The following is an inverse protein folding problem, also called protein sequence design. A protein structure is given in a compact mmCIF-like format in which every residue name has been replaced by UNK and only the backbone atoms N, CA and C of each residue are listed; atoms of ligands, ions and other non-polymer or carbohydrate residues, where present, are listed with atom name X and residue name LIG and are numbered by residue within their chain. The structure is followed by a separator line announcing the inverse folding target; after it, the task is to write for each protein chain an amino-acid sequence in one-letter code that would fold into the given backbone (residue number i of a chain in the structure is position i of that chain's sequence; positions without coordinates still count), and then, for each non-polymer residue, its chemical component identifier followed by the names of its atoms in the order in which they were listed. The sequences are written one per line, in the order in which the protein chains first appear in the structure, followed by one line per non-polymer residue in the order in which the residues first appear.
data_IF_095028357687
#
_entry.id   IF_095028357687
#
_cell.length_a   1.000
_cell.length_b   1.000
_cell.length_c   1.000
_cell.angle_alpha   90.00
_cell.angle_beta   90.00
_cell.angle_gamma   90.00
#
_symmetry.space_group_name_H-M   'P 1'
#
loop_
_entity.id
_entity.type
_entity.pdbx_description
1 polymer ?
#
# COMPACT_ATOMS: atom_id res chain seq x y z
N UNK A 1 11.66 11.37 -23.15
CA UNK A 1 11.57 10.21 -23.00
C UNK A 1 10.77 9.81 -21.88
N UNK A 2 9.90 8.74 -22.45
CA UNK A 2 8.50 8.76 -21.60
C UNK A 2 8.74 6.76 -21.39
N UNK A 3 9.02 6.78 -20.30
CA UNK A 3 9.76 5.51 -19.76
C UNK A 3 8.48 4.50 -19.22
N UNK A 4 8.84 3.43 -20.50
CA UNK A 4 7.65 2.24 -20.77
C UNK A 4 7.56 1.56 -19.36
N UNK A 5 5.73 1.78 -19.10
CA UNK A 5 5.15 1.21 -17.84
C UNK A 5 4.82 -0.24 -18.66
N UNK A 6 5.97 -1.31 -17.87
CA UNK A 6 5.54 -2.38 -17.89
C UNK A 6 5.18 -2.69 -16.50
N UNK A 7 3.97 -2.98 -16.37
CA UNK A 7 3.28 -3.59 -15.68
C UNK A 7 3.05 -5.24 -15.72
N UNK A 8 3.81 -5.73 -16.05
CA UNK A 8 4.42 -7.23 -15.74
C UNK A 8 4.14 -7.44 -14.24
N UNK A 9 3.03 -8.58 -13.87
CA UNK A 9 2.76 -8.56 -12.48
C UNK A 9 3.41 -8.37 -11.55
N UNK A 10 3.69 -7.07 -10.30
CA UNK A 10 4.90 -6.65 -9.64
C UNK A 10 5.14 -8.20 -8.68
N UNK A 11 6.50 -8.28 -8.79
CA UNK A 11 6.55 -9.47 -8.18
C UNK A 11 6.93 -9.13 -6.64
N UNK A 12 6.78 -7.67 -6.63
CA UNK A 12 6.70 -7.09 -5.01
C UNK A 12 6.00 -5.44 -4.78
N UNK A 13 5.72 -5.29 -4.25
CA UNK A 13 4.93 -4.68 -3.66
C UNK A 13 5.79 -2.96 -2.78
N UNK A 14 5.30 -1.64 -4.04
CA UNK A 14 6.40 -0.53 -3.76
C UNK A 14 5.84 0.20 -2.88
N UNK A 15 6.00 0.28 -1.37
CA UNK A 15 5.60 1.29 -0.45
C UNK A 15 6.43 2.61 -0.56
N UNK A 16 5.95 4.00 -0.90
CA UNK A 16 6.50 5.25 -1.15
C UNK A 16 5.44 6.20 0.19
N UNK A 17 6.73 6.30 0.77
CA UNK A 17 6.37 6.78 1.67
C UNK A 17 6.95 8.26 1.59
N UNK A 18 6.26 9.51 2.30
CA UNK A 18 7.09 11.32 1.98
C UNK A 18 8.35 11.16 1.78
N UNK A 19 9.43 9.89 2.81
CA UNK A 19 10.60 10.76 2.74
C UNK A 19 11.63 9.14 2.50
N UNK A 20 11.09 7.89 2.00
CA UNK A 20 11.55 6.83 1.86
C UNK A 20 10.77 6.02 0.87
N UNK A 21 10.95 4.81 0.20
CA UNK A 21 10.37 4.45 0.01
C UNK A 21 10.85 2.80 0.01
N UNK A 22 10.05 1.78 0.39
CA UNK A 22 10.46 0.50 0.30
C UNK A 22 9.50 -0.48 -0.28
N UNK A 23 10.95 -1.23 -0.76
CA UNK A 23 10.31 -2.93 -1.39
C UNK A 23 9.87 -4.00 -1.03
N UNK A 24 8.83 -4.32 -0.86
CA UNK A 24 8.23 -5.54 -0.22
C UNK A 24 8.23 -6.49 -1.17
N UNK A 25 8.84 -7.96 -0.99
CA UNK A 25 8.20 -9.26 -2.11
C UNK A 25 6.90 -9.61 -1.56
N UNK A 26 6.05 -9.71 -2.56
CA UNK A 26 5.47 -10.59 -2.27
C UNK A 26 5.40 -12.03 -2.15
N UNK A 27 6.31 -12.60 -2.59
CA UNK A 27 7.10 -13.62 -1.76
C UNK A 27 7.10 -13.88 -0.27
N UNK A 28 7.19 -12.80 0.53
CA UNK A 28 7.32 -12.88 1.78
C UNK A 28 5.75 -12.24 2.62
N UNK A 29 4.96 -12.08 1.69
CA UNK A 29 3.15 -11.65 2.26
C UNK A 29 2.99 -13.00 2.84
N UNK A 30 2.58 -12.88 3.82
CA UNK A 30 1.77 -13.56 4.90
C UNK A 30 0.02 -13.34 4.86
N UNK A 31 -0.92 -12.26 4.86
CA UNK A 31 -1.95 -11.98 4.94
C UNK A 31 -2.04 -10.01 5.21
N UNK A 32 -3.08 -10.23 4.29
CA UNK A 32 -3.90 -8.40 4.78
C UNK A 32 -5.49 -8.77 5.55
N UNK A 33 -5.17 -7.98 6.32
CA UNK A 33 -6.71 -7.95 7.26
C UNK A 33 -6.81 -6.30 7.85
N UNK A 34 -8.12 -6.08 7.70
CA UNK A 34 -8.66 -4.78 8.35
C UNK A 34 -9.88 -4.60 7.63
N UNK A 35 -10.26 -2.92 7.00
CA UNK A 35 -11.60 -2.51 7.37
C UNK A 35 -11.73 -1.49 6.38
N UNK A 36 -12.74 -0.80 6.67
CA UNK A 36 -12.26 0.62 5.86
C UNK A 36 -11.52 1.89 6.04
N UNK A 37 -11.08 1.89 7.20
CA UNK A 37 -10.16 3.10 7.93
C UNK A 37 -8.78 2.82 8.51
N UNK A 38 -8.79 1.09 8.69
CA UNK A 38 -7.18 0.74 8.38
C UNK A 38 -7.13 -0.45 7.90
N UNK A 39 -6.00 -0.64 7.13
CA UNK A 39 -5.56 -2.55 6.79
C UNK A 39 -4.22 -2.46 7.19
N UNK A 40 -3.82 -3.79 7.81
CA UNK A 40 -2.27 -4.12 7.79
C UNK A 40 -2.31 -5.34 6.84
N UNK A 41 -0.89 -4.96 6.70
CA UNK A 41 -0.31 -5.91 5.26
C UNK A 41 0.70 -6.69 6.16
N UNK A 42 0.87 -7.83 6.43
CA UNK A 42 2.01 -8.44 7.19
C UNK A 42 2.64 -9.22 6.35
N UNK A 43 4.03 -8.74 6.14
CA UNK A 43 5.59 -9.27 5.22
C UNK A 43 6.09 -10.03 6.83
N UNK A 44 7.24 -11.24 6.20
CA UNK A 44 7.94 -11.78 7.07
C UNK A 44 8.94 -11.12 7.79
N UNK A 45 9.32 -10.02 7.35
CA UNK A 45 10.28 -8.80 8.25
C UNK A 45 9.63 -7.85 8.36
N UNK A 46 8.65 -7.23 7.74
CA UNK A 46 7.61 -6.01 7.83
C UNK A 46 6.12 -6.20 8.34
N UNK A 47 5.62 -5.00 8.92
CA UNK A 47 4.57 -4.49 8.63
C UNK A 47 3.65 -3.85 8.03
N UNK A 48 3.29 -3.44 7.15
CA UNK A 48 2.45 -2.08 6.70
C UNK A 48 1.39 -1.76 7.36
N UNK A 49 0.83 -0.72 7.63
CA UNK A 49 -0.19 -0.33 8.10
C UNK A 49 -0.66 0.92 7.23
N UNK A 50 -1.68 1.15 6.57
CA UNK A 50 -2.47 1.71 6.17
C UNK A 50 -3.86 1.86 6.63
N UNK A 51 -3.78 3.80 6.49
CA UNK A 51 -4.78 4.44 7.36
C UNK A 51 -5.24 5.52 6.70
N UNK A 52 -6.59 5.43 6.41
CA UNK A 52 -7.86 6.02 5.47
C UNK A 52 -9.14 5.92 5.78
N UNK A 53 -9.93 6.00 4.53
CA UNK A 53 -10.87 5.89 4.39
C UNK A 53 -11.41 5.08 3.10
N UNK A 54 -12.67 4.02 3.60
CA UNK A 54 -13.29 3.07 2.36
C UNK A 54 -11.66 2.27 1.77
N UNK A 55 -10.73 2.07 2.79
CA UNK A 55 -9.68 0.89 1.92
C UNK A 55 -10.27 -0.47 2.08
N UNK A 56 -11.43 -0.84 2.28
CA UNK A 56 -12.01 -2.05 2.83
C UNK A 56 -12.10 -2.68 0.74
N UNK A 57 -12.51 -1.79 0.22
CA UNK A 57 -12.34 -1.90 -1.83
C UNK A 57 -10.79 -1.55 -2.05
N UNK A 58 -10.08 -1.92 -1.53
CA UNK A 58 -8.95 -2.29 -1.98
C UNK A 58 -8.10 -3.51 -1.14
N UNK A 59 -8.72 -3.91 -0.06
CA UNK A 59 -8.32 -4.82 0.93
C UNK A 59 -8.37 -6.53 0.06
N UNK A 60 -9.37 -6.54 -0.93
CA UNK A 60 -8.87 -7.95 -1.53
C UNK A 60 -8.36 -7.77 -2.65
N UNK A 61 -7.83 -6.42 -3.42
CA UNK A 61 -6.48 -6.62 -4.45
C UNK A 61 -5.03 -6.71 -3.96
N UNK A 62 -5.30 -6.35 -2.68
CA UNK A 62 -4.11 -6.41 -1.74
C UNK A 62 -3.51 -8.00 -1.17
N UNK A 63 -4.74 -8.74 -0.70
CA UNK A 63 -5.14 -9.76 -0.43
C UNK A 63 -4.55 -10.66 -1.88
N UNK A 64 -5.11 -10.32 -2.81
CA UNK A 64 -5.08 -10.95 -3.99
C UNK A 64 -3.31 -10.49 -4.70
N UNK A 65 -2.71 -9.66 -3.95
CA UNK A 65 -1.41 -9.38 -4.94
C UNK A 65 -1.37 -8.47 -6.19
N UNK A 66 -2.41 -7.48 -6.20
CA UNK A 66 -2.57 -7.58 -7.45
C UNK A 66 -1.85 -5.69 -7.51
N UNK A 67 -1.65 -5.56 -6.31
CA UNK A 67 -1.40 -3.93 -6.22
C UNK A 67 0.11 -4.09 -6.43
N UNK A 68 0.92 -3.22 -6.90
CA UNK A 68 2.18 -2.89 -7.44
C UNK A 68 2.71 -2.08 -6.46
N UNK A 69 1.85 -0.80 -6.23
CA UNK A 69 2.42 0.48 -5.55
C UNK A 69 1.35 0.94 -4.53
N UNK A 70 1.91 1.23 -3.07
CA UNK A 70 0.50 2.21 -1.92
C UNK A 70 2.09 3.38 -1.95
N UNK A 71 1.18 4.55 -1.97
CA UNK A 71 2.05 5.64 -1.54
C UNK A 71 1.21 6.48 -0.91
N UNK A 72 2.07 6.78 0.10
CA UNK A 72 1.85 7.74 1.28
C UNK A 72 1.15 9.01 0.03
N UNK A 73 -0.22 9.72 0.91
CA UNK A 73 -0.08 11.32 -0.03
C UNK A 73 0.63 12.28 0.59
N UNK A 74 0.74 13.46 -0.12
CA UNK A 74 1.32 14.50 0.06
C UNK A 74 0.19 15.05 1.02
N UNK A 75 0.73 16.21 2.00
CA UNK A 75 -0.52 16.92 2.77
C UNK A 75 -1.36 17.48 1.71
N UNK A 76 -1.04 18.07 0.77
CA UNK A 76 -1.92 18.86 -0.07
C UNK A 76 -3.02 17.64 -0.90
N UNK A 77 -2.77 16.59 -1.08
CA UNK A 77 -3.31 15.51 -1.87
C UNK A 77 -4.74 15.14 -0.66
N UNK A 78 -4.32 15.00 0.30
CA UNK A 78 -5.47 14.48 1.81
C UNK A 78 -6.96 15.64 1.71
N UNK A 79 -7.02 16.91 1.06
CA UNK A 79 -7.56 17.72 1.41
C UNK A 79 -8.40 17.43 -0.70
N UNK A 80 -8.28 16.57 -1.44
CA UNK A 80 -9.22 16.85 -2.41
C UNK A 80 -10.43 15.64 -2.66
N UNK A 81 -11.24 15.93 -2.49
CA UNK A 81 -12.36 14.97 -2.23
C UNK A 81 -12.40 13.92 -3.31
N UNK A 82 -11.99 12.89 -3.00
CA UNK A 82 -11.94 11.60 -3.95
C UNK A 82 -13.48 10.64 -3.60
N UNK A 83 -13.90 9.84 -4.46
CA UNK A 83 -15.02 8.84 -4.26
C UNK A 83 -14.82 7.55 -4.39
N UNK A 84 -13.29 7.41 -4.20
CA UNK A 84 -12.41 6.23 -3.96
C UNK A 84 -11.44 5.82 -2.39
N UNK A 85 -11.28 4.92 -2.55
CA UNK A 85 -10.18 4.82 -1.60
C UNK A 85 -9.55 5.65 -1.16
N UNK A 86 -9.47 6.24 -0.23
CA UNK A 86 -8.17 7.47 0.47
C UNK A 86 -7.50 7.02 1.70
N UNK A 87 -6.21 6.83 1.35
CA UNK A 87 -5.42 6.69 2.03
C UNK A 87 -4.91 8.11 2.62
N UNK A 88 -4.77 7.97 3.72
CA UNK A 88 -4.38 9.25 4.93
C UNK A 88 -2.64 9.30 5.43
N UNK A 89 -2.43 7.85 5.66
CA UNK A 89 -1.02 7.76 6.19
C UNK A 89 -0.27 6.18 5.71
N UNK A 90 0.68 6.17 5.54
CA UNK A 90 1.21 4.46 5.46
C UNK A 90 2.04 4.46 6.40
N UNK A 91 2.45 3.58 7.32
CA UNK A 91 3.61 3.23 8.06
C UNK A 91 4.12 1.85 7.97
N UNK A 92 5.20 1.58 7.87
CA UNK A 92 6.09 0.56 7.73
C UNK A 92 6.82 0.04 8.79
N UNK A 93 6.72 -1.05 9.43
CA UNK A 93 7.35 -1.37 11.28
C UNK A 93 8.09 -2.72 10.82
N UNK A 94 8.93 -2.77 11.31
CA UNK A 94 10.10 -4.24 11.13
C UNK A 94 9.41 -5.16 12.40
N UNK A 95 9.19 -6.35 11.63
CA UNK A 95 9.03 -7.51 13.26
C UNK A 95 10.40 -7.78 13.56
N UNK A 96 9.86 -7.69 15.00
CA UNK A 96 11.26 -8.47 15.52
C UNK A 96 11.56 -9.26 16.34
#
# INVERSE_FOLDING_TARGET
MTGVLSDIGSSNLEIVLLKRTFVLPWSQFLFAEGGNDEIRLAFSMHDVVVTGSRLGLILDDLSAQKLSRLQEPARPERFVPVTGPQITSIAVQKVE
#
